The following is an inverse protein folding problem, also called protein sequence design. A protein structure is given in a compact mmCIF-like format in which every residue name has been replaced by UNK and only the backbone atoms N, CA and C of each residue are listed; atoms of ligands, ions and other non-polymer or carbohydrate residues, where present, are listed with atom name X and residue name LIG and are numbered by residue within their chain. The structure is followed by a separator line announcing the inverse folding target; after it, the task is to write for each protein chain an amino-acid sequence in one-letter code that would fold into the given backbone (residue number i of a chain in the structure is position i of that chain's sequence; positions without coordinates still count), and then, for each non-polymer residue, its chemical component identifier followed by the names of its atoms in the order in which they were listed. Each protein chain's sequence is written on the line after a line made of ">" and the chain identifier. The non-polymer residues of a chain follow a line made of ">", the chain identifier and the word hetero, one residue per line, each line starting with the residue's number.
data_IF_406773921510
#
_entry.id   IF_406773921510
#
_cell.length_a   1.000
_cell.length_b   1.000
_cell.length_c   1.000
_cell.angle_alpha   90.00
_cell.angle_beta   90.00
_cell.angle_gamma   90.00
#
_symmetry.space_group_name_H-M   'P 1'
#
loop_
_entity.id
_entity.type
_entity.pdbx_description
1 polymer ?
#
# COMPACT_ATOMS: atom_id res chain seq x y z
N UNK A 1 -13.85 9.32 -5.73
CA UNK A 1 -12.73 9.20 -4.68
C UNK A 1 -12.70 7.65 -4.70
N UNK A 2 -11.20 7.09 -4.34
CA UNK A 2 -10.97 5.68 -4.06
C UNK A 2 -9.77 5.54 -2.98
N UNK A 3 -10.45 4.60 -2.09
CA UNK A 3 -9.52 3.93 -0.71
C UNK A 3 -8.44 3.24 -1.51
N UNK A 4 -7.11 3.47 -1.29
CA UNK A 4 -6.48 2.78 -1.46
C UNK A 4 -5.91 1.43 -0.53
N UNK A 5 -5.73 0.41 -0.88
CA UNK A 5 -5.47 -0.95 0.57
C UNK A 5 -4.51 -1.57 -0.09
N UNK A 6 -3.98 -2.10 1.15
CA UNK A 6 -2.89 -3.00 0.82
C UNK A 6 -2.67 -4.43 2.09
N UNK A 7 -3.29 -5.02 0.97
CA UNK A 7 -3.16 -6.74 1.76
C UNK A 7 -2.11 -7.52 1.67
N UNK A 8 -1.86 -7.98 3.28
CA UNK A 8 -0.48 -9.00 3.36
C UNK A 8 -0.80 -9.88 4.33
N UNK A 9 -0.14 -11.24 4.39
CA UNK A 9 -0.10 -11.97 5.33
C UNK A 9 0.80 -11.56 6.62
N UNK A 10 0.48 -10.95 7.67
CA UNK A 10 1.22 -10.40 8.68
C UNK A 10 2.38 -11.72 9.86
N UNK A 11 3.47 -11.32 9.86
CA UNK A 11 4.78 -11.65 9.81
C UNK A 11 5.45 -11.01 10.77
N UNK A 12 6.45 -11.38 11.73
CA UNK A 12 7.52 -11.07 12.60
C UNK A 12 8.52 -11.19 11.62
N UNK A 13 8.78 -11.96 10.61
CA UNK A 13 9.86 -11.64 9.92
C UNK A 13 9.80 -10.78 8.60
N UNK A 14 8.37 -9.78 8.00
CA UNK A 14 8.09 -9.08 7.48
C UNK A 14 8.95 -7.70 7.19
N UNK A 15 9.22 -6.82 6.79
CA UNK A 15 9.50 -5.45 6.84
C UNK A 15 8.61 -4.60 7.43
N UNK A 16 9.18 -4.07 8.49
CA UNK A 16 8.52 -2.82 9.03
C UNK A 16 8.40 -1.25 8.28
N UNK A 17 9.23 -1.24 7.19
CA UNK A 17 9.91 0.01 6.65
C UNK A 17 9.17 -0.38 5.08
N UNK A 18 8.47 -0.70 4.29
CA UNK A 18 7.78 -0.93 3.08
C UNK A 18 7.42 -0.03 2.55
N UNK A 19 8.23 0.40 1.53
CA UNK A 19 7.97 1.34 0.48
C UNK A 19 7.33 1.33 -0.13
N UNK A 20 5.85 2.35 -0.18
CA UNK A 20 4.91 2.58 -1.37
C UNK A 20 4.93 3.47 -1.83
N UNK A 21 4.72 3.94 -2.88
CA UNK A 21 3.92 4.97 -3.94
C UNK A 21 3.16 5.23 -4.74
N UNK A 22 2.20 5.93 -4.47
CA UNK A 22 0.45 6.10 -4.83
C UNK A 22 0.95 7.32 -5.97
N UNK A 23 0.36 7.19 -7.40
CA UNK A 23 0.56 7.94 -8.67
C UNK A 23 -1.33 8.46 -8.75
N UNK A 24 -1.54 9.01 -8.27
CA UNK A 24 -2.94 10.02 -8.33
C UNK A 24 -3.04 10.78 -9.26
N UNK A 25 -4.54 11.69 -9.23
CA UNK A 25 -4.48 13.36 -10.06
C UNK A 25 -4.00 14.33 -9.20
N UNK A 26 -3.54 14.10 -7.89
CA UNK A 26 -2.64 15.15 -7.32
C UNK A 26 -1.69 15.33 -7.18
N UNK A 27 -0.82 14.10 -7.96
CA UNK A 27 0.38 13.87 -7.92
C UNK A 27 0.97 12.91 -7.47
N UNK A 28 2.45 12.29 -6.67
CA UNK A 28 2.40 11.52 -5.99
C UNK A 28 2.41 11.25 -4.44
N UNK A 29 2.36 10.06 -3.77
CA UNK A 29 2.17 10.21 -2.59
C UNK A 29 3.21 8.73 -2.15
N UNK A 30 4.49 9.01 -1.43
CA UNK A 30 4.68 7.91 -0.66
C UNK A 30 4.78 8.07 0.59
N UNK A 31 4.58 6.46 0.88
CA UNK A 31 4.13 5.81 2.93
C UNK A 31 4.98 4.92 3.01
N UNK A 32 5.07 4.91 4.14
CA UNK A 32 6.43 3.67 4.69
C UNK A 32 5.34 2.87 5.48
N UNK A 33 5.13 1.33 5.28
CA UNK A 33 4.04 0.70 5.88
C UNK A 33 4.92 -0.47 6.36
N UNK A 34 4.33 -0.64 8.08
CA UNK A 34 4.77 -2.40 8.74
C UNK A 34 4.08 -3.25 8.08
N UNK A 35 4.79 -4.29 7.72
CA UNK A 35 3.76 -5.53 7.38
C UNK A 35 4.22 -6.63 8.61
N UNK A 36 4.78 -5.87 9.77
CA UNK A 36 4.43 -7.21 10.87
C UNK A 36 3.06 -7.39 11.24
N UNK A 37 2.52 -6.57 12.05
CA UNK A 37 1.31 -6.51 12.46
C UNK A 37 -0.18 -6.84 11.72
N UNK A 38 -1.10 -7.48 12.09
CA UNK A 38 -2.21 -7.56 11.25
C UNK A 38 -2.62 -5.96 10.84
N UNK A 39 -2.91 -6.08 9.68
CA UNK A 39 -3.94 -4.63 8.70
C UNK A 39 -4.71 -4.07 9.73
N UNK A 40 -5.07 -3.18 9.88
CA UNK A 40 -6.00 -2.87 10.73
C UNK A 40 -7.48 -3.07 10.03
N UNK A 41 -7.89 -2.91 8.49
CA UNK A 41 -8.83 -3.29 7.78
C UNK A 41 -9.16 -4.87 7.64
N UNK A 42 -10.02 -5.28 8.58
CA UNK A 42 -10.56 -6.72 8.29
C UNK A 42 -9.28 -7.71 9.09
N UNK A 43 -8.40 -7.24 9.55
CA UNK A 43 -7.28 -8.42 10.16
C UNK A 43 -6.05 -8.36 8.69
N UNK A 44 -6.31 -7.90 7.77
CA UNK A 44 -5.23 -8.05 6.44
C UNK A 44 -4.83 -6.96 5.96
N UNK A 45 -5.67 -6.38 5.82
CA UNK A 45 -5.37 -4.48 4.91
C UNK A 45 -4.91 -3.37 5.48
N UNK A 46 -3.91 -2.59 5.19
CA UNK A 46 -3.63 -1.42 5.75
C UNK A 46 -4.27 -0.47 4.41
N UNK A 47 -4.90 0.83 4.84
CA UNK A 47 -5.17 2.07 4.09
C UNK A 47 -3.62 2.63 3.99
N UNK A 48 -3.76 2.99 2.63
CA UNK A 48 -2.97 4.01 2.34
C UNK A 48 -3.59 5.35 2.07
N UNK A 49 -4.65 5.60 1.90
CA UNK A 49 -5.37 6.82 2.11
C UNK A 49 -6.44 6.64 0.87
N UNK A 50 -6.98 7.82 0.47
CA UNK A 50 -8.00 8.21 -0.18
C UNK A 50 -7.94 9.45 -1.33
N UNK A 51 -7.99 8.42 -2.28
CA UNK A 51 -6.88 9.26 -3.70
C UNK A 51 -8.12 9.40 -4.93
N UNK A 52 -7.69 10.30 -5.70
CA UNK A 52 -8.72 10.80 -6.74
C UNK A 52 -8.12 9.65 -8.31
N UNK A 53 -8.38 9.24 -8.81
CA UNK A 53 -7.88 8.82 -10.49
C UNK A 53 -8.46 9.29 -11.43
N UNK A 54 -7.61 9.17 -12.76
CA UNK A 54 -8.47 9.17 -13.93
C UNK A 54 -7.40 8.67 -14.73
N UNK A 55 -7.60 7.57 -15.56
CA UNK A 55 -7.21 7.18 -17.01
C UNK A 55 -6.01 7.79 -17.48
N UNK A 56 -5.87 9.29 -18.03
CA UNK A 56 -5.10 10.04 -18.29
C UNK A 56 -3.57 9.75 -17.42
N UNK A 57 -3.86 9.62 -16.14
CA UNK A 57 -2.65 9.79 -15.28
C UNK A 57 -1.67 8.63 -14.69
N UNK A 58 -2.39 7.60 -15.43
CA UNK A 58 -1.60 6.11 -15.25
C UNK A 58 -2.13 5.55 -14.11
N UNK A 59 -2.75 5.67 -13.26
CA UNK A 59 -2.82 5.53 -11.96
C UNK A 59 -2.30 4.10 -11.63
N UNK A 60 -1.09 4.05 -9.91
CA UNK A 60 -0.54 3.10 -10.09
C UNK A 60 0.09 2.67 -8.94
N UNK A 61 0.28 1.86 -8.18
CA UNK A 61 0.92 1.27 -6.54
C UNK A 61 2.33 0.89 -7.47
N UNK A 62 3.15 1.39 -6.50
CA UNK A 62 4.26 1.01 -7.13
C UNK A 62 5.03 0.49 -5.16
N UNK A 63 5.24 -1.07 -5.30
CA UNK A 63 5.59 -1.19 -3.73
C UNK A 63 7.18 -2.07 -4.20
N UNK A 64 8.00 -1.06 -3.41
CA UNK A 64 9.67 -1.24 -3.25
C UNK A 64 9.78 -2.00 -2.31
N UNK A 65 11.50 -2.98 -2.42
CA UNK A 65 12.14 -3.48 -1.25
C UNK A 65 13.62 -3.32 -1.05
N UNK A 66 13.92 -1.69 -1.67
CA UNK A 66 15.22 -1.60 -1.35
C UNK A 66 14.92 -1.17 -0.09
N UNK A 67 16.36 -1.36 0.64
CA UNK A 67 16.23 -0.80 2.18
C UNK A 67 15.34 -1.47 3.10
N UNK A 68 14.77 -2.32 2.56
CA UNK A 68 13.79 -2.80 3.75
C UNK A 68 14.50 -3.93 4.62
N UNK A 69 13.83 -3.86 6.00
CA UNK A 69 14.70 -4.94 6.79
C UNK A 69 14.28 -6.51 7.10
N UNK A 70 13.20 -6.81 6.09
CA UNK A 70 12.56 -7.92 6.35
C UNK A 70 11.83 -8.17 4.83
N UNK A 71 10.93 -9.54 4.88
CA UNK A 71 10.72 -9.35 3.72
C UNK A 71 9.13 -8.94 3.68
N UNK A 72 8.94 -8.22 2.14
CA UNK A 72 8.02 -7.73 1.00
C UNK A 72 7.18 -8.83 0.95
N UNK A 73 6.07 -8.99 0.97
CA UNK A 73 5.21 -9.52 0.69
C UNK A 73 3.81 -8.56 0.21
N UNK A 74 3.27 -8.74 -0.96
CA UNK A 74 1.95 -8.36 -1.07
C UNK A 74 0.83 -9.49 -1.40
N UNK A 75 -0.43 -9.42 -1.04
CA UNK A 75 -1.46 -10.26 -1.87
C UNK A 75 -1.88 -9.22 -2.43
N UNK A 76 -2.94 -8.13 -2.29
CA UNK A 76 -3.55 -7.91 -2.77
C UNK A 76 -3.37 -6.14 -3.05
N UNK A 77 -3.41 -5.75 -4.03
CA UNK A 77 -3.70 -4.28 -3.67
C UNK A 77 -5.26 -4.20 -4.04
N UNK A 78 -5.88 -2.63 -3.34
CA UNK A 78 -7.24 -2.47 -3.98
C UNK A 78 -7.72 -1.57 -3.64
N UNK A 79 -8.74 -1.01 -4.73
CA UNK A 79 -9.02 0.37 -4.86
C UNK A 79 -11.00 0.54 -4.49
N UNK A 80 -11.17 0.92 -3.31
CA UNK A 80 -12.14 0.62 -3.04
C UNK A 80 -13.24 1.78 -3.32
N UNK A 81 -14.26 2.14 -4.29
CA UNK A 81 -14.74 3.36 -4.54
C UNK A 81 -15.14 3.99 -3.31
N UNK A 82 -15.40 4.55 -2.98
CA UNK A 82 -15.44 5.79 -1.78
C UNK A 82 -16.74 6.88 -2.16
#
# INVERSE_FOLDING_TARGET
>A
LYEVRVAYPANNNRASNVPVTIFHNGGETKKVISQKPPGPVGGVAVSLGEYEFSPDRRPQVVIGNEGTDGYVVIDAVQWIAK
#
